data_IF_294850216557
#
_entry.id   IF_294850216557
#
_cell.length_a   1.000
_cell.length_b   1.000
_cell.length_c   1.000
_cell.angle_alpha   90.00
_cell.angle_beta   90.00
_cell.angle_gamma   90.00
#
_symmetry.space_group_name_H-M   'P 1'
#
loop_
_entity.id
_entity.type
_entity.pdbx_description
1 polymer ?
#
# COMPACT_ATOMS: atom_id res chain seq x y z
N UNK A 1 21.72 17.82 -8.24
CA UNK A 1 20.78 16.49 -7.94
C UNK A 1 19.01 17.00 -7.42
N UNK A 2 18.03 17.29 -8.75
CA UNK A 2 16.94 17.53 -8.46
C UNK A 2 16.44 16.04 -7.67
N UNK A 3 16.09 15.59 -6.55
CA UNK A 3 15.22 14.59 -6.08
C UNK A 3 14.07 15.00 -6.12
N UNK A 4 12.96 14.02 -6.52
CA UNK A 4 11.55 13.86 -6.49
C UNK A 4 10.90 13.69 -5.05
N UNK A 5 10.09 14.29 -4.70
CA UNK A 5 9.52 14.09 -3.37
C UNK A 5 8.41 13.37 -3.53
N UNK A 6 8.08 12.10 -3.46
CA UNK A 6 6.58 11.50 -3.05
C UNK A 6 6.19 11.08 -2.10
N UNK A 7 4.66 11.64 -1.77
CA UNK A 7 4.29 10.66 -0.27
C UNK A 7 3.92 9.35 -0.75
N UNK A 8 3.91 8.75 0.30
CA UNK A 8 3.31 7.23 0.13
C UNK A 8 1.54 7.68 0.77
N UNK A 9 0.67 6.90 0.15
CA UNK A 9 -0.44 7.14 0.27
C UNK A 9 -1.29 6.42 1.48
N UNK A 10 -0.33 5.45 1.80
CA UNK A 10 -0.55 4.63 3.21
C UNK A 10 -0.10 5.74 4.39
N UNK A 11 1.18 5.25 4.45
CA UNK A 11 1.61 6.22 5.57
C UNK A 11 2.03 7.38 5.59
N UNK A 12 1.62 8.29 4.79
CA UNK A 12 2.48 9.53 4.59
C UNK A 12 3.48 9.62 4.75
N UNK A 13 4.49 8.38 4.60
CA UNK A 13 5.95 8.52 4.46
C UNK A 13 6.56 9.20 3.08
N UNK A 14 7.36 10.38 2.71
CA UNK A 14 8.24 10.83 1.78
C UNK A 14 9.42 10.18 1.43
N UNK A 15 9.02 9.78 0.13
CA UNK A 15 9.69 8.66 -0.76
C UNK A 15 10.42 10.00 -1.66
N UNK A 16 11.66 9.88 -1.20
CA UNK A 16 13.01 10.60 -2.13
C UNK A 16 13.56 9.77 -3.16
N UNK A 17 13.11 10.50 -4.44
CA UNK A 17 13.75 9.80 -5.43
C UNK A 17 14.55 10.56 -6.24
N UNK A 18 15.35 9.88 -6.79
CA UNK A 18 16.83 10.78 -7.81
C UNK A 18 16.22 10.76 -8.80
N UNK A 19 17.01 11.37 -9.60
CA UNK A 19 17.09 11.38 -11.59
C UNK A 19 17.74 9.96 -11.92
N UNK A 20 18.46 9.49 -11.16
CA UNK A 20 19.06 7.93 -11.83
C UNK A 20 17.70 7.39 -11.22
N UNK A 21 17.32 7.05 -10.34
CA UNK A 21 15.89 6.05 -9.77
C UNK A 21 14.87 6.44 -10.60
N UNK A 22 14.41 7.55 -11.17
CA UNK A 22 13.61 7.89 -12.14
C UNK A 22 13.90 6.83 -13.45
N UNK A 23 14.96 7.28 -13.99
CA UNK A 23 15.67 6.76 -15.12
C UNK A 23 15.22 5.31 -14.87
N UNK A 24 15.58 4.90 -14.17
CA UNK A 24 15.60 2.91 -14.22
C UNK A 24 14.25 2.64 -13.90
N UNK A 25 13.08 3.61 -13.41
CA UNK A 25 11.47 2.51 -13.53
C UNK A 25 11.13 3.13 -14.74
N UNK A 26 10.22 2.37 -15.22
CA UNK A 26 9.37 2.45 -16.63
C UNK A 26 7.62 2.55 -16.30
N UNK A 27 6.88 2.90 -16.63
CA UNK A 27 5.63 2.24 -16.44
C UNK A 27 4.93 0.89 -16.60
N UNK A 28 4.60 0.33 -15.29
CA UNK A 28 4.06 -1.05 -15.04
C UNK A 28 5.22 -1.39 -14.22
N UNK A 29 6.17 -0.51 -13.81
CA UNK A 29 7.44 -0.87 -12.82
C UNK A 29 6.55 -0.65 -11.14
N UNK A 30 6.96 -1.44 -10.43
CA UNK A 30 6.81 -1.41 -8.53
C UNK A 30 7.49 -0.98 -7.67
N UNK A 31 7.24 0.01 -7.29
CA UNK A 31 7.80 0.75 -6.01
C UNK A 31 7.23 0.06 -4.71
N UNK A 32 8.35 -0.79 -4.02
CA UNK A 32 7.75 -0.72 -2.31
C UNK A 32 8.17 0.62 -1.54
N UNK A 33 7.08 0.90 -0.75
CA UNK A 33 7.52 1.78 0.22
C UNK A 33 8.52 0.91 1.51
N UNK A 34 9.42 1.77 2.13
CA UNK A 34 10.17 0.86 2.55
C UNK A 34 9.45 0.84 4.39
N UNK A 35 8.70 1.80 4.50
CA UNK A 35 7.97 2.12 5.56
C UNK A 35 6.53 0.87 6.44
N UNK A 36 5.95 1.10 5.22
CA UNK A 36 4.74 -0.09 5.02
C UNK A 36 4.63 -1.07 4.24
N UNK A 37 5.81 -1.18 3.59
CA UNK A 37 5.31 -2.41 2.49
C UNK A 37 4.19 -2.04 1.52
N UNK A 38 3.66 -0.76 1.41
CA UNK A 38 2.79 -0.31 0.62
C UNK A 38 3.24 -0.58 -1.19
N UNK A 39 3.06 -1.43 -1.59
CA UNK A 39 3.19 -1.53 -3.61
C UNK A 39 2.38 -0.37 -4.12
N UNK A 40 3.07 0.13 -4.96
CA UNK A 40 2.98 1.07 -5.57
C UNK A 40 3.70 1.07 -7.46
N UNK A 41 2.58 1.20 -8.40
CA UNK A 41 2.80 1.29 -9.76
C UNK A 41 2.61 2.48 -9.70
N UNK A 42 4.04 2.61 -10.97
CA UNK A 42 4.19 3.50 -11.82
C UNK A 42 3.47 3.58 -13.09
N UNK A 43 2.66 5.00 -12.91
CA UNK A 43 1.45 4.88 -13.96
C UNK A 43 1.92 6.04 -14.90
N UNK A 44 2.68 6.93 -14.42
CA UNK A 44 3.71 8.09 -15.34
C UNK A 44 5.30 8.10 -15.28
N UNK A 45 6.10 8.05 -15.84
CA UNK A 45 7.38 8.36 -16.01
C UNK A 45 7.92 9.13 -17.45
N UNK A 46 7.37 9.85 -17.36
CA UNK A 46 7.58 10.49 -19.00
C UNK A 46 9.10 11.79 -18.54
N UNK A 47 9.60 11.97 -19.92
CA UNK A 47 10.92 12.92 -19.92
C UNK A 47 9.86 14.77 -19.71
N UNK A 48 8.63 14.65 -19.59
CA UNK A 48 7.75 15.93 -19.81
C UNK A 48 6.67 15.57 -18.95
N UNK A 49 6.40 14.84 -18.43
CA UNK A 49 5.10 14.42 -17.80
C UNK A 49 5.54 14.39 -15.95
N UNK A 50 4.66 14.79 -15.50
CA UNK A 50 4.91 14.83 -13.72
C UNK A 50 4.79 12.78 -13.33
N UNK A 51 5.43 12.74 -12.52
CA UNK A 51 5.83 11.13 -12.25
C UNK A 51 4.43 10.66 -11.10
N UNK A 52 4.26 9.70 -11.63
CA UNK A 52 2.50 9.24 -10.84
C UNK A 52 2.51 7.69 -10.91
N UNK A 53 2.01 7.27 -9.27
CA UNK A 53 2.17 6.36 -8.74
C UNK A 53 0.59 6.11 -8.04
N UNK A 54 0.11 4.49 -8.93
CA UNK A 54 -0.97 3.72 -8.09
C UNK A 54 -0.78 2.99 -7.20
N UNK A 55 -1.79 3.24 -6.12
CA UNK A 55 -1.50 1.81 -4.74
C UNK A 55 -2.12 0.47 -5.54
N UNK A 56 -1.26 -0.33 -5.79
CA UNK A 56 -1.83 -1.65 -5.70
C UNK A 56 -2.00 -2.23 -4.64
N UNK A 57 -1.68 -2.22 -3.62
CA UNK A 57 -2.15 -2.77 -2.29
C UNK A 57 -0.87 -2.68 -1.20
N UNK A 58 -1.23 -3.20 0.02
CA UNK A 58 -0.39 -3.39 1.22
C UNK A 58 -0.02 -5.23 1.21
N UNK A 59 1.45 -5.13 1.14
CA UNK A 59 2.02 -6.26 1.23
C UNK A 59 1.81 -6.63 3.14
N UNK A 60 0.69 -8.11 3.10
CA UNK A 60 1.30 -8.26 4.63
C UNK A 60 1.61 -10.09 4.56
N UNK A 61 1.71 -10.48 5.84
CA UNK A 61 1.65 -11.63 6.18
C UNK A 61 0.29 -12.57 7.17
N UNK A 62 0.23 -13.47 6.27
CA UNK A 62 -1.13 -14.41 6.89
C UNK A 62 -0.24 -14.93 8.59
N UNK A 63 -0.91 -14.59 9.03
CA UNK A 63 -0.83 -15.10 10.57
C UNK A 63 -0.83 -16.87 10.48
N UNK A 64 -1.75 -17.49 9.57
CA UNK A 64 -1.93 -18.46 9.90
C UNK A 64 -0.81 -19.73 8.78
N UNK A 65 -0.66 -18.90 7.74
CA UNK A 65 0.75 -19.95 6.16
C UNK A 65 1.79 -19.24 7.02
N UNK A 66 1.69 -18.28 6.66
CA UNK A 66 3.05 -17.27 6.60
C UNK A 66 3.90 -16.75 5.83
N UNK A 67 2.52 -17.09 4.26
CA UNK A 67 2.80 -16.54 3.42
C UNK A 67 2.50 -15.12 3.13
N UNK A 68 2.68 -14.04 2.14
CA UNK A 68 2.62 -13.05 2.26
C UNK A 68 1.66 -12.85 1.48
N UNK A 69 0.85 -11.75 1.16
CA UNK A 69 0.08 -11.44 -0.10
C UNK A 69 -0.40 -10.38 -0.09
N UNK A 70 -0.53 -9.38 -0.98
CA UNK A 70 -1.25 -8.03 -1.24
C UNK A 70 -2.67 -8.10 -1.01
N UNK A 71 -3.01 -6.55 0.13
CA UNK A 71 -3.88 -6.23 0.25
C UNK A 71 -4.56 -4.97 -0.37
N UNK A 72 -5.44 -5.60 -1.60
CA UNK A 72 -6.08 -4.39 -2.53
C UNK A 72 -6.82 -3.97 -1.64
N UNK A 73 -7.44 -2.59 -2.44
CA UNK A 73 -8.95 -1.55 -2.29
C UNK A 73 -9.81 -2.66 -2.10
N UNK A 74 -9.66 -3.40 -3.47
CA UNK A 74 -10.99 -3.84 -3.98
C UNK A 74 -11.00 -5.47 -2.73
N UNK A 75 -10.30 -5.57 -2.21
CA UNK A 75 -10.42 -6.55 -1.41
C UNK A 75 -10.84 -6.49 0.16
N UNK A 76 -10.41 -5.37 0.24
CA UNK A 76 -11.22 -4.15 1.80
C UNK A 76 -12.37 -4.13 1.18
N UNK A 77 -12.96 -3.60 0.15
CA UNK A 77 -14.28 -3.54 -0.40
C UNK A 77 -15.20 -4.33 -0.60
N UNK A 78 -14.26 -5.25 -0.33
CA UNK A 78 -15.41 -6.67 -0.50
C UNK A 78 -15.47 -7.37 0.82
N UNK A 79 -14.30 -7.13 2.02
CA UNK A 79 -14.21 -7.54 2.81
C UNK A 79 -15.34 -7.39 4.13
N UNK A 80 -16.16 -8.33 4.73
CA UNK A 80 -17.16 -7.78 5.58
C UNK A 80 -15.94 -6.90 7.11
N UNK A 81 -16.71 -5.40 6.94
CA UNK A 81 -16.09 -5.12 8.41
C UNK A 81 -16.86 -5.38 9.66
N UNK A 82 -15.87 -5.64 10.61
CA UNK A 82 -16.45 -6.00 11.99
C UNK A 82 -16.27 -5.08 13.22
N UNK A 83 -16.76 -4.56 13.89
CA UNK A 83 -16.95 -3.65 15.08
C UNK A 83 -16.55 -4.31 16.39
N UNK A 84 -15.93 -4.11 17.03
CA UNK A 84 -15.61 -4.59 18.70
C UNK A 84 -15.64 -3.69 19.40
N UNK A 85 -15.95 -4.12 20.64
CA UNK A 85 -16.71 -3.29 21.75
C UNK A 85 -16.00 -2.42 21.92
N UNK A 86 -14.38 -1.72 21.65
CA UNK A 86 -14.04 -1.10 22.13
C UNK A 86 -13.75 0.29 21.19
N UNK A 87 -14.70 0.17 19.71
CA UNK A 87 -14.97 0.89 19.13
C UNK A 87 -13.36 0.71 17.68
N UNK A 88 -13.05 -0.13 17.61
CA UNK A 88 -11.76 -0.66 16.47
C UNK A 88 -12.91 -1.34 15.43
N UNK A 89 -12.50 -0.62 14.48
CA UNK A 89 -13.09 -1.56 13.23
C UNK A 89 -12.06 -2.59 12.71
N UNK A 90 -12.03 -3.96 12.25
CA UNK A 90 -11.67 -4.46 11.39
C UNK A 90 -11.87 -4.82 10.16
N UNK A 91 -11.10 -5.02 9.23
CA UNK A 91 -12.23 -5.97 7.82
C UNK A 91 -11.38 -7.11 8.13
N UNK A 92 -12.30 -8.07 7.51
CA UNK A 92 -12.13 -9.68 7.54
C UNK A 92 -11.61 -9.71 6.24
N UNK A 93 -10.42 -9.82 5.80
CA UNK A 93 -10.14 -10.26 4.31
C UNK A 93 -9.95 -11.73 4.69
N UNK A 94 -10.00 -12.21 3.63
CA UNK A 94 -9.75 -13.84 3.37
C UNK A 94 -8.17 -13.87 2.61
N UNK A 95 -7.10 -14.95 3.32
CA UNK A 95 -6.30 -15.19 2.26
C UNK A 95 -6.21 -15.89 1.30
N UNK A 96 -5.57 -15.44 0.25
CA UNK A 96 -5.62 -16.50 -1.54
C UNK A 96 -5.22 -17.82 -0.79
N UNK A 97 -4.12 -17.73 -0.42
CA UNK A 97 -3.31 -18.81 -0.28
C UNK A 97 -3.85 -19.92 1.04
N UNK A 98 -4.31 -19.82 2.22
CA UNK A 98 -5.06 -20.89 2.72
C UNK A 98 -6.42 -20.72 3.31
N UNK A 99 -7.05 -19.51 2.97
CA UNK A 99 -8.50 -19.07 3.10
C UNK A 99 -8.50 -18.90 4.44
N UNK A 100 -7.60 -19.00 5.32
CA UNK A 100 -7.69 -18.04 6.63
C UNK A 100 -8.48 -16.60 6.56
N UNK A 101 -9.44 -16.74 7.44
CA UNK A 101 -9.73 -15.28 7.55
C UNK A 101 -9.03 -14.46 8.82
N UNK A 102 -8.70 -13.24 8.26
CA UNK A 102 -7.43 -12.65 8.46
C UNK A 102 -8.64 -11.05 9.34
N UNK A 103 -8.20 -10.68 10.36
CA UNK A 103 -8.85 -9.45 10.71
C UNK A 103 -7.58 -8.34 10.81
N UNK A 104 -7.93 -7.43 9.33
CA UNK A 104 -7.38 -6.40 9.74
C UNK A 104 -7.36 -5.08 10.24
N UNK A 105 -6.80 -4.10 11.37
CA UNK A 105 -7.35 -3.24 11.90
C UNK A 105 -6.58 -2.44 11.36
N UNK A 106 -7.21 -1.22 10.72
CA UNK A 106 -6.80 -0.02 10.17
C UNK A 106 -6.58 0.97 10.83
N UNK A 107 -5.94 1.47 11.29
CA UNK A 107 -6.19 2.74 12.18
C UNK A 107 -6.94 3.62 10.79
N UNK A 108 -7.61 4.44 10.62
CA UNK A 108 -8.41 5.99 10.30
C UNK A 108 -7.13 6.56 10.74
N UNK A 109 -6.71 7.28 10.04
CA UNK A 109 -5.57 8.27 10.04
C UNK A 109 -5.94 9.41 10.93
N UNK A 110 -5.42 8.95 12.64
CA UNK A 110 -5.41 10.61 13.24
C UNK A 110 -5.59 11.77 12.25
N UNK A 111 -6.27 12.41 12.07
CA UNK A 111 -6.70 13.22 11.18
C UNK A 111 -6.09 14.48 12.80
N UNK A 112 -4.72 14.94 12.44
CA UNK A 112 -3.96 15.48 13.66
C UNK A 112 -4.67 16.39 13.41
N UNK A 113 -5.76 17.55 14.55
CA UNK A 113 -6.20 18.23 14.74
C UNK A 113 -5.25 19.46 14.44
#
# INVERSE_FOLDING_TARGET
MATLEIVCPVCAEVLELTDADRSELQVGDVIVCDSCNAEMEVTRNGPNQDFDLELLGVLTTCPSCGEEFDVTDEMLEAAPTIEHAGGTVASVVTCPHCRAQIELEFEEGEEGI
#
